data_IF_944525011340
#
_entry.id   IF_944525011340
#
_cell.length_a   1.000
_cell.length_b   1.000
_cell.length_c   1.000
_cell.angle_alpha   90.00
_cell.angle_beta   90.00
_cell.angle_gamma   90.00
#
_symmetry.space_group_name_H-M   'P 1'
#
loop_
_entity.id
_entity.type
_entity.pdbx_description
1 polymer ?
#
# COMPACT_ATOMS: atom_id res chain seq x y z
N UNK A 1 36.19 -7.52 15.83
CA UNK A 1 35.00 -5.88 15.67
C UNK A 1 34.05 -6.54 14.73
N UNK A 2 32.89 -6.74 15.56
CA UNK A 2 31.62 -7.35 14.17
C UNK A 2 31.36 -6.49 13.78
N UNK A 3 30.78 -6.14 12.19
CA UNK A 3 30.47 -5.01 11.70
C UNK A 3 29.10 -4.80 11.72
N UNK A 4 28.90 -3.80 12.03
CA UNK A 4 27.59 -3.52 12.64
C UNK A 4 26.58 -3.96 11.62
N UNK A 5 25.09 -4.80 12.17
CA UNK A 5 24.33 -5.20 11.27
C UNK A 5 23.31 -4.23 10.43
N UNK A 6 23.41 -4.79 9.41
CA UNK A 6 22.59 -3.83 7.98
C UNK A 6 21.09 -3.82 8.81
N UNK A 7 20.26 -3.31 8.25
CA UNK A 7 18.87 -3.15 8.05
C UNK A 7 18.06 -4.75 7.72
N UNK A 8 19.16 -5.46 6.70
CA UNK A 8 18.83 -6.36 6.41
C UNK A 8 19.09 -7.56 7.28
N UNK A 9 20.28 -7.64 7.79
CA UNK A 9 20.64 -8.79 8.43
C UNK A 9 19.87 -8.76 10.18
N UNK A 10 19.36 -7.32 10.36
CA UNK A 10 17.97 -7.45 11.65
C UNK A 10 16.76 -7.98 10.87
N UNK A 11 16.56 -7.98 9.26
CA UNK A 11 15.17 -8.51 9.49
C UNK A 11 14.73 -10.01 9.06
N UNK A 12 16.47 -10.36 8.49
CA UNK A 12 16.09 -11.94 8.58
C UNK A 12 16.42 -12.14 10.14
N UNK A 13 17.39 -11.84 11.42
CA UNK A 13 17.13 -12.14 12.67
C UNK A 13 15.77 -12.04 13.04
N UNK A 14 14.70 -11.26 12.79
CA UNK A 14 13.40 -11.10 12.96
C UNK A 14 12.98 -12.30 12.54
N UNK A 15 12.95 -12.13 10.94
CA UNK A 15 11.89 -13.23 10.41
C UNK A 15 12.09 -14.78 11.15
N UNK A 16 13.65 -15.08 10.89
CA UNK A 16 13.73 -16.31 11.66
C UNK A 16 13.41 -16.69 12.76
N UNK A 17 13.57 -15.90 13.71
CA UNK A 17 13.27 -16.19 15.07
C UNK A 17 11.42 -16.12 15.51
N UNK A 18 10.68 -15.31 14.49
CA UNK A 18 9.17 -15.74 14.29
C UNK A 18 8.80 -16.58 13.70
N UNK A 19 9.34 -16.84 12.82
CA UNK A 19 9.23 -18.21 12.03
C UNK A 19 9.05 -19.71 12.85
N UNK A 20 10.15 -19.79 14.41
CA UNK A 20 10.56 -20.26 14.82
C UNK A 20 8.65 -20.76 15.47
N UNK A 21 8.12 -19.78 15.72
CA UNK A 21 6.68 -19.97 16.54
C UNK A 21 5.50 -20.58 15.01
N UNK A 22 5.66 -19.24 14.41
CA UNK A 22 4.69 -19.29 13.43
C UNK A 22 4.89 -18.49 12.09
N UNK A 23 3.85 -18.81 10.71
CA UNK A 23 4.52 -18.59 9.64
C UNK A 23 3.60 -16.98 10.02
N UNK A 24 4.45 -15.92 9.10
CA UNK A 24 4.55 -14.47 9.54
C UNK A 24 3.53 -13.60 8.76
N UNK A 25 2.66 -12.65 9.13
CA UNK A 25 1.78 -11.71 8.58
C UNK A 25 2.43 -10.43 8.09
N UNK A 26 2.91 -10.43 6.95
CA UNK A 26 3.36 -8.72 7.17
C UNK A 26 2.58 -7.48 6.20
N UNK A 27 2.17 -7.01 6.95
CA UNK A 27 1.45 -5.51 6.60
C UNK A 27 2.24 -4.23 6.46
N UNK A 28 2.13 -3.91 5.28
CA UNK A 28 2.69 -2.69 5.12
C UNK A 28 2.01 -1.04 4.83
N UNK A 29 1.77 -0.04 5.53
CA UNK A 29 0.87 0.83 5.05
C UNK A 29 1.79 1.66 4.47
N UNK A 30 1.27 2.99 3.43
CA UNK A 30 1.81 3.59 2.68
C UNK A 30 3.24 3.02 2.53
N UNK A 31 3.35 2.15 1.32
CA UNK A 31 5.09 1.63 1.29
C UNK A 31 5.63 2.85 -0.17
N UNK A 32 4.91 3.54 -0.68
CA UNK A 32 5.04 4.42 -1.76
C UNK A 32 5.54 6.16 -0.70
N UNK A 33 5.69 6.46 0.39
CA UNK A 33 5.54 7.99 0.91
C UNK A 33 6.62 8.30 0.47
N UNK A 34 7.99 7.45 1.24
CA UNK A 34 9.00 8.31 0.94
C UNK A 34 9.78 8.79 -1.00
N UNK A 35 8.65 8.51 -1.62
CA UNK A 35 8.78 8.39 -3.15
C UNK A 35 7.60 9.64 -3.47
N UNK A 36 6.80 9.38 -2.81
CA UNK A 36 5.59 10.43 -3.33
C UNK A 36 5.84 11.97 -2.42
N UNK A 37 6.90 11.62 -1.13
CA UNK A 37 7.44 12.65 -0.35
C UNK A 37 8.47 13.41 -1.12
N UNK A 38 9.23 12.75 -1.57
CA UNK A 38 10.11 13.42 -2.94
C UNK A 38 10.23 13.97 -4.16
N UNK A 39 8.81 13.70 -4.56
CA UNK A 39 8.03 14.35 -5.92
C UNK A 39 9.02 15.26 -6.54
N UNK A 40 9.59 16.61 -5.49
CA UNK A 40 9.91 17.53 -6.52
C UNK A 40 11.42 17.20 -6.42
N UNK A 41 11.99 16.43 -5.92
CA UNK A 41 14.19 15.99 -5.58
C UNK A 41 13.78 14.81 -5.96
N UNK A 42 13.93 14.74 -7.50
CA UNK A 42 14.62 13.30 -8.03
C UNK A 42 15.85 12.13 -8.16
N UNK A 43 16.80 13.17 -7.39
CA UNK A 43 17.84 12.34 -7.03
C UNK A 43 17.30 11.71 -5.27
N UNK A 44 16.57 12.45 -4.75
CA UNK A 44 15.79 11.55 -3.34
C UNK A 44 14.72 10.57 -3.94
N UNK A 45 14.01 10.49 -4.74
CA UNK A 45 13.17 9.57 -5.21
C UNK A 45 13.78 8.85 -5.84
N UNK A 46 15.15 8.71 -6.76
CA UNK A 46 15.80 8.05 -6.77
C UNK A 46 16.31 6.83 -5.60
N UNK A 47 16.73 7.93 -4.78
CA UNK A 47 17.63 7.07 -3.73
C UNK A 47 16.59 6.29 -2.97
N UNK A 48 15.51 7.12 -2.50
CA UNK A 48 14.25 6.25 -1.92
C UNK A 48 13.48 4.94 -2.58
N UNK A 49 13.45 4.98 -4.05
CA UNK A 49 13.24 3.66 -4.93
C UNK A 49 14.23 2.78 -4.62
N UNK A 50 15.69 2.92 -4.55
CA UNK A 50 16.36 1.87 -4.65
C UNK A 50 16.44 1.23 -3.02
N UNK A 51 16.50 2.42 -2.04
CA UNK A 51 15.70 1.56 -0.44
C UNK A 51 14.57 1.09 -0.46
N UNK A 52 13.40 1.24 -0.72
CA UNK A 52 12.19 0.38 -1.01
C UNK A 52 12.87 -0.95 -2.30
N UNK A 53 13.12 -0.72 -3.22
CA UNK A 53 13.52 -2.00 -3.63
C UNK A 53 14.34 -3.22 -2.97
N UNK A 54 15.43 -2.55 -2.28
CA UNK A 54 16.28 -3.28 -1.51
C UNK A 54 15.40 -3.98 -0.26
N UNK A 55 14.32 -3.28 0.39
CA UNK A 55 13.63 -4.05 1.27
C UNK A 55 13.06 -4.83 0.95
N UNK A 56 12.31 -4.89 -0.28
CA UNK A 56 11.44 -5.76 -0.37
C UNK A 56 12.05 -7.06 -1.24
N UNK A 57 13.35 -7.01 -1.53
CA UNK A 57 14.33 -7.81 -2.12
C UNK A 57 14.66 -8.59 -0.67
N UNK A 58 15.05 -7.96 0.09
CA UNK A 58 15.75 -8.56 1.58
C UNK A 58 14.30 -10.07 1.83
N UNK A 59 12.98 -9.21 1.79
CA UNK A 59 11.59 -9.87 2.34
C UNK A 59 11.42 -11.22 1.62
N UNK A 60 11.37 -10.48 -0.18
CA UNK A 60 11.44 -11.99 -0.98
C UNK A 60 12.57 -13.28 -0.34
N UNK A 61 13.83 -12.79 -0.09
CA UNK A 61 14.02 -13.66 0.44
C UNK A 61 14.08 -14.52 1.77
N UNK A 62 12.87 -14.50 1.91
CA UNK A 62 12.47 -15.21 2.95
C UNK A 62 10.45 -15.29 2.85
N UNK A 63 10.47 -15.42 2.07
CA UNK A 63 8.70 -15.41 1.16
C UNK A 63 8.26 -16.55 1.81
N UNK A 64 9.26 -17.68 2.16
CA UNK A 64 8.88 -18.69 2.70
C UNK A 64 8.30 -19.30 3.84
N UNK A 65 8.47 -18.10 4.97
CA UNK A 65 8.24 -17.90 6.00
C UNK A 65 6.93 -16.81 6.58
N UNK A 66 6.57 -16.81 5.33
CA UNK A 66 5.27 -15.76 5.35
C UNK A 66 3.78 -16.53 4.78
N UNK A 67 2.99 -15.94 5.49
CA UNK A 67 1.68 -16.55 5.23
C UNK A 67 0.87 -16.02 4.30
N UNK A 68 1.05 -14.86 4.56
CA UNK A 68 0.51 -13.21 3.37
C UNK A 68 1.32 -12.31 3.57
N UNK A 69 1.21 -11.31 2.24
CA UNK A 69 1.65 -10.03 2.40
C UNK A 69 0.96 -9.20 2.03
N UNK A 70 0.72 -8.22 2.51
CA UNK A 70 -0.49 -7.31 2.12
C UNK A 70 0.38 -5.97 2.15
N UNK A 71 0.26 -4.90 0.97
CA UNK A 71 0.67 -4.12 1.12
C UNK A 71 -0.50 -2.40 0.68
N UNK A 72 -0.32 -1.01 0.66
CA UNK A 72 -1.13 -0.04 0.76
C UNK A 72 -0.24 0.81 0.35
N UNK A 73 -1.05 1.75 -0.49
CA UNK A 73 -0.19 3.11 -1.03
C UNK A 73 -1.21 3.75 -2.24
N UNK A 74 -0.83 4.96 -2.42
CA UNK A 74 -1.90 5.72 -3.33
C UNK A 74 -1.66 5.87 -4.96
N UNK A 75 0.03 5.83 -4.68
CA UNK A 75 0.83 6.07 -6.34
C UNK A 75 0.87 4.49 -6.79
N UNK A 76 0.57 4.01 -7.90
CA UNK A 76 0.90 2.94 -8.96
C UNK A 76 2.85 3.29 -8.69
N UNK A 77 3.70 2.42 -8.33
CA UNK A 77 5.03 2.91 -8.71
C UNK A 77 4.80 1.77 -10.03
N UNK A 78 5.38 2.21 -11.10
CA UNK A 78 5.45 1.52 -12.39
C UNK A 78 6.46 0.29 -12.01
N UNK A 79 6.27 -0.75 -12.04
CA UNK A 79 6.75 -2.05 -11.46
C UNK A 79 8.02 -2.34 -12.74
N UNK A 80 8.14 -1.74 -13.61
CA UNK A 80 9.45 -1.41 -14.01
C UNK A 80 10.64 -0.92 -13.28
N UNK A 81 10.33 -0.36 -12.37
CA UNK A 81 11.30 0.46 -11.50
C UNK A 81 11.58 -0.44 -10.31
N UNK A 82 10.59 -1.48 -9.74
CA UNK A 82 11.12 -2.05 -8.93
C UNK A 82 10.80 -3.56 -8.77
N UNK A 83 11.00 -4.37 -10.28
CA UNK A 83 10.63 -5.75 -10.45
C UNK A 83 10.95 -6.95 -9.39
N UNK A 84 12.50 -6.36 -9.55
CA UNK A 84 13.36 -7.48 -9.05
C UNK A 84 12.78 -7.81 -7.10
N UNK A 85 12.54 -6.77 -6.51
CA UNK A 85 12.13 -6.97 -5.13
C UNK A 85 10.35 -7.25 -4.86
N UNK A 86 9.82 -6.42 -5.77
CA UNK A 86 8.05 -6.37 -5.69
C UNK A 86 7.77 -8.01 -6.37
N UNK A 87 8.33 -8.56 -7.07
CA UNK A 87 8.21 -10.08 -7.52
C UNK A 87 7.04 -10.64 -7.22
N UNK A 88 7.08 -10.96 -5.69
CA UNK A 88 6.49 -11.78 -4.77
C UNK A 88 5.04 -10.95 -4.39
N UNK A 89 4.56 -9.94 -5.12
CA UNK A 89 2.89 -9.34 -4.85
C UNK A 89 2.80 -9.25 -6.01
N UNK A 90 0.95 -9.67 -6.03
CA UNK A 90 -0.03 -9.38 -7.16
C UNK A 90 -0.34 -7.93 -7.11
N UNK A 91 -0.52 -7.07 -7.62
CA UNK A 91 -1.46 -5.99 -8.17
C UNK A 91 -2.57 -6.47 -8.06
N UNK A 92 -3.60 -6.39 -6.79
CA UNK A 92 -4.91 -5.70 -6.79
C UNK A 92 -5.76 -4.78 -6.79
N UNK A 93 -5.31 -4.08 -7.02
CA UNK A 93 -5.47 -2.39 -6.47
C UNK A 93 -7.11 -2.16 -7.29
N UNK A 94 -7.11 -2.82 -8.48
CA UNK A 94 -8.27 -2.92 -9.64
C UNK A 94 -8.91 -3.94 -9.47
N UNK A 95 -8.92 -4.67 -8.57
CA UNK A 95 -9.84 -5.81 -8.50
C UNK A 95 -11.13 -5.84 -7.80
N UNK A 96 -11.87 -5.99 -9.02
CA UNK A 96 -13.76 -6.02 -8.29
C UNK A 96 -13.69 -6.68 -6.35
N UNK A 97 -13.25 -8.12 -6.41
CA UNK A 97 -13.00 -8.11 -4.69
C UNK A 97 -12.42 -7.52 -3.78
N UNK A 98 -11.34 -6.60 -3.95
CA UNK A 98 -10.49 -6.10 -3.33
C UNK A 98 -11.12 -4.31 -3.20
N UNK A 99 -12.02 -4.37 -4.26
CA UNK A 99 -13.05 -2.83 -3.80
C UNK A 99 -13.47 -2.62 -2.93
N UNK A 100 -14.17 -3.72 -2.02
CA UNK A 100 -14.56 -4.04 -0.62
C UNK A 100 -13.74 -4.09 1.16
N UNK A 101 -12.43 -4.33 0.27
CA UNK A 101 -11.61 -4.37 1.48
C UNK A 101 -10.98 -3.58 1.87
N UNK A 102 -11.14 -2.26 0.85
CA UNK A 102 -10.09 -0.93 1.44
C UNK A 102 -11.42 0.44 1.05
N UNK A 103 -11.94 1.42 1.64
CA UNK A 103 -12.67 2.24 1.06
C UNK A 103 -13.86 2.25 1.85
N UNK A 104 -15.02 3.05 1.40
CA UNK A 104 -16.36 3.24 1.91
C UNK A 104 -17.09 2.10 0.64
N UNK A 105 -18.26 1.84 1.45
CA UNK A 105 -19.08 0.93 0.69
C UNK A 105 -20.32 2.24 -0.03
N UNK A 106 -20.99 2.16 -0.65
CA UNK A 106 -21.78 2.51 -0.94
C UNK A 106 -22.89 3.30 -0.10
N UNK A 107 -23.45 1.91 0.93
CA UNK A 107 -24.26 2.43 1.82
C UNK A 107 -24.01 2.92 2.79
N UNK A 108 -22.53 3.30 3.34
CA UNK A 108 -21.79 3.56 4.31
C UNK A 108 -22.01 5.12 3.98
N UNK A 109 -21.46 5.30 2.69
CA UNK A 109 -21.31 6.77 1.95
C UNK A 109 -22.33 7.79 2.29
N UNK A 110 -23.96 6.54 1.74
CA UNK A 110 -24.89 7.62 1.68
C UNK A 110 -25.19 7.79 3.23
N UNK A 111 -25.33 6.87 4.18
CA UNK A 111 -25.37 7.00 5.51
C UNK A 111 -24.27 7.83 6.41
N UNK A 112 -23.41 7.72 6.38
CA UNK A 112 -22.97 8.72 7.09
C UNK A 112 -22.19 10.00 6.44
N UNK A 113 -22.16 10.12 5.15
CA UNK A 113 -22.02 11.41 4.30
C UNK A 113 -23.15 12.14 3.54
N UNK A 114 -24.66 11.65 4.32
CA UNK A 114 -25.66 12.05 3.83
C UNK A 114 -25.98 13.97 4.21
N UNK A 115 -25.50 14.09 4.96
CA UNK A 115 -24.96 15.48 4.95
C UNK A 115 -24.18 16.52 3.98
N UNK A 116 -23.24 15.89 4.04
CA UNK A 116 -21.83 16.49 3.36
C UNK A 116 -22.76 16.51 1.83
N UNK A 117 -23.43 15.06 1.20
CA UNK A 117 -23.49 14.99 -0.52
C UNK A 117 -25.11 16.06 -0.44
N UNK A 118 -26.16 16.23 0.72
CA UNK A 118 -26.51 17.70 0.63
C UNK A 118 -26.17 18.75 0.65
N UNK A 119 -25.18 19.09 1.48
CA UNK A 119 -24.03 20.44 1.01
C UNK A 119 -23.66 20.50 -0.30
N UNK A 120 -23.00 19.09 -0.90
CA UNK A 120 -22.66 19.46 -2.25
C UNK A 120 -23.56 19.52 -3.10
N UNK A 121 -24.76 18.83 -3.03
CA UNK A 121 -25.83 19.38 -3.71
C UNK A 121 -26.19 20.93 -4.09
N UNK A 122 -26.33 21.37 -3.24
CA UNK A 122 -26.75 22.80 -2.67
C UNK A 122 -25.89 23.81 -3.36
N UNK A 123 -23.86 23.25 -3.36
CA UNK A 123 -22.99 24.13 -4.27
C UNK A 123 -23.44 23.51 -5.54
N UNK A 124 -22.94 22.82 -6.34
CA UNK A 124 -23.21 22.29 -7.28
C UNK A 124 -24.83 22.46 -8.14
N UNK A 125 -25.52 23.16 -7.11
CA UNK A 125 -26.76 23.30 -7.61
C UNK A 125 -27.68 21.46 -8.38
N UNK A 126 -27.89 20.72 -8.54
CA UNK A 126 -27.89 19.47 -8.55
C UNK A 126 -28.57 18.52 -7.46
N UNK A 127 -29.00 17.36 -7.77
CA UNK A 127 -29.63 16.99 -6.82
C UNK A 127 -29.00 15.97 -6.23
N UNK A 128 -29.24 15.65 -4.64
CA UNK A 128 -28.53 14.58 -4.29
C UNK A 128 -28.89 12.86 -4.64
N UNK A 129 -29.90 12.75 -5.60
CA UNK A 129 -30.09 11.67 -6.50
C UNK A 129 -29.07 11.43 -7.25
N UNK A 130 -29.13 12.46 -8.21
CA UNK A 130 -28.01 12.65 -9.07
C UNK A 130 -26.27 12.02 -8.83
N UNK A 131 -25.96 12.95 -7.12
CA UNK A 131 -25.06 12.64 -7.41
C UNK A 131 -24.71 11.67 -6.34
N UNK A 132 -25.46 10.96 -5.82
CA UNK A 132 -25.79 9.48 -5.38
C UNK A 132 -25.36 8.72 -6.64
N UNK A 133 -25.92 8.83 -7.68
CA UNK A 133 -26.09 7.86 -8.65
C UNK A 133 -24.63 7.80 -9.63
N UNK A 134 -24.00 9.16 -9.62
CA UNK A 134 -22.70 9.25 -9.55
C UNK A 134 -21.69 8.86 -9.02
N UNK A 135 -21.43 8.45 -7.62
CA UNK A 135 -20.39 7.52 -6.86
C UNK A 135 -20.21 6.34 -7.44
N UNK A 136 -19.28 6.27 -7.90
CA UNK A 136 -18.89 4.71 -8.63
C UNK A 136 -17.61 4.97 -7.37
N UNK A 137 -17.49 3.36 -6.86
CA UNK A 137 -16.43 2.65 -6.27
C UNK A 137 -16.15 1.50 -6.78
#
# INVERSE_FOLDING_TARGET
MTLPLTPSDKLKGLVTKLAEKNKIIVLIDEYDYPIVDALDNDKLAKENLKIINNFFTALKGHSAHFRAMFITGVSPIPKTSIKSGMSILDNISLEPEAATLLGYTKEELLTHFSEYIAQLARIENTSEKKLSDDIRL
#
